data_IF_755012122298
#
_entry.id   IF_755012122298
#
_cell.length_a   1.000
_cell.length_b   1.000
_cell.length_c   1.000
_cell.angle_alpha   90.00
_cell.angle_beta   90.00
_cell.angle_gamma   90.00
#
_symmetry.space_group_name_H-M   'P 1'
#
loop_
_entity.id
_entity.type
_entity.pdbx_description
1 polymer ?
#
# COMPACT_ATOMS: atom_id res chain seq x y z
N UNK A 1 13.79 -2.30 -0.26
CA UNK A 1 12.36 -3.25 0.03
C UNK A 1 13.04 -4.13 0.99
N UNK A 2 14.10 -3.75 1.84
CA UNK A 2 15.10 -4.68 2.55
C UNK A 2 14.55 -5.56 3.65
N UNK A 3 13.61 -4.61 4.42
CA UNK A 3 12.95 -5.31 5.75
C UNK A 3 11.51 -6.18 4.85
N UNK A 4 10.82 -5.62 4.39
CA UNK A 4 9.78 -6.23 3.55
C UNK A 4 10.22 -7.90 2.73
N UNK A 5 11.57 -7.74 2.20
CA UNK A 5 11.89 -8.78 1.49
C UNK A 5 12.72 -9.95 2.79
N UNK A 6 12.79 -9.28 3.81
CA UNK A 6 13.26 -10.21 4.70
C UNK A 6 11.95 -11.08 5.85
N UNK A 7 11.57 -9.79 5.40
CA UNK A 7 9.85 -10.89 6.29
C UNK A 7 9.74 -11.93 5.03
N UNK A 8 9.19 -11.39 4.12
CA UNK A 8 8.55 -12.53 3.19
C UNK A 8 9.84 -13.51 2.99
N UNK A 9 11.06 -13.43 2.59
CA UNK A 9 11.73 -15.25 3.09
C UNK A 9 11.26 -15.43 4.16
N UNK A 10 11.25 -15.40 5.33
CA UNK A 10 10.75 -15.94 6.66
C UNK A 10 9.21 -16.29 6.41
N UNK A 11 8.31 -15.88 5.77
CA UNK A 11 7.12 -15.78 6.00
C UNK A 11 6.56 -15.39 4.51
N UNK A 12 6.17 -16.04 3.13
CA UNK A 12 5.59 -15.56 2.54
C UNK A 12 4.38 -15.77 2.11
N UNK A 13 3.50 -15.59 3.40
CA UNK A 13 2.27 -15.09 3.86
C UNK A 13 2.00 -13.73 4.30
N UNK A 14 3.24 -12.80 4.53
CA UNK A 14 2.96 -12.16 5.59
C UNK A 14 2.37 -10.86 4.38
N UNK A 15 1.10 -10.42 4.29
CA UNK A 15 0.44 -9.69 3.85
C UNK A 15 1.15 -8.54 3.98
N UNK A 16 0.77 -8.08 5.37
CA UNK A 16 1.49 -6.90 5.84
C UNK A 16 2.66 -6.88 5.03
N UNK A 17 4.41 -7.43 4.93
CA UNK A 17 5.77 -7.12 4.32
C UNK A 17 4.75 -7.27 2.30
N UNK A 18 3.86 -7.70 2.27
CA UNK A 18 3.04 -7.15 0.47
C UNK A 18 2.66 -5.64 0.48
N UNK A 19 2.04 -5.07 1.47
CA UNK A 19 1.47 -3.95 1.04
C UNK A 19 2.41 -2.89 1.70
N UNK A 20 3.57 -3.03 2.47
CA UNK A 20 4.62 -2.35 2.44
C UNK A 20 5.31 -2.36 0.83
N UNK A 21 5.47 -3.51 0.55
CA UNK A 21 5.98 -2.82 -0.86
C UNK A 21 5.28 -2.54 -1.99
N UNK A 22 3.99 -2.76 -2.12
CA UNK A 22 3.03 -1.86 -2.95
C UNK A 22 3.50 -0.50 -2.66
N UNK A 23 3.58 0.14 -1.21
CA UNK A 23 2.95 1.39 -0.98
C UNK A 23 4.42 1.89 -1.56
N UNK A 24 5.74 1.31 -0.78
CA UNK A 24 6.65 1.59 -1.60
C UNK A 24 7.05 1.70 -3.02
N UNK A 25 6.63 1.01 -4.06
CA UNK A 25 6.19 1.57 -5.36
C UNK A 25 5.42 2.56 -5.37
N UNK A 26 3.77 2.40 -4.91
CA UNK A 26 3.53 3.38 -5.24
C UNK A 26 3.68 5.09 -4.38
N UNK A 27 4.85 5.26 -3.73
CA UNK A 27 5.49 6.46 -3.30
C UNK A 27 6.11 6.60 -4.30
N UNK A 28 7.39 5.44 -4.89
CA UNK A 28 8.21 5.88 -5.79
C UNK A 28 7.36 6.71 -7.17
N UNK A 29 5.90 6.36 -7.70
CA UNK A 29 5.56 6.59 -8.88
C UNK A 29 4.79 8.19 -8.27
N UNK A 30 4.50 8.29 -6.80
CA UNK A 30 4.11 9.90 -6.53
C UNK A 30 5.40 10.81 -6.97
N UNK A 31 6.43 10.20 -6.11
CA UNK A 31 7.59 11.19 -6.02
C UNK A 31 8.34 11.70 -7.56
N UNK A 32 8.28 10.63 -8.53
CA UNK A 32 9.26 10.69 -9.65
C UNK A 32 8.02 11.02 -10.76
N UNK A 33 6.75 10.93 -10.78
CA UNK A 33 5.70 10.75 -11.97
C UNK A 33 5.12 12.17 -11.47
N UNK A 34 3.47 11.66 -10.42
CA UNK A 34 2.69 12.74 -10.09
C UNK A 34 3.06 14.24 -9.88
N UNK A 35 4.03 14.00 -8.88
CA UNK A 35 4.93 15.37 -8.84
C UNK A 35 5.25 16.38 -9.58
N UNK A 36 5.55 15.62 -10.88
CA UNK A 36 6.47 16.49 -12.28
C UNK A 36 5.11 16.28 -13.11
N UNK A 37 4.30 15.52 -13.53
CA UNK A 37 3.30 15.30 -14.28
C UNK A 37 1.91 14.71 -13.74
N UNK A 38 1.13 15.75 -13.12
CA UNK A 38 0.02 15.46 -12.67
C UNK A 38 -0.91 14.78 -13.64
N UNK A 39 -0.94 14.75 -14.69
CA UNK A 39 -2.02 14.23 -15.97
C UNK A 39 -0.63 12.97 -16.25
N UNK A 40 -1.12 11.59 -15.88
CA UNK A 40 -0.17 10.47 -16.68
C UNK A 40 0.01 11.02 -18.14
N UNK A 41 -0.71 11.45 -19.03
CA UNK A 41 -0.52 11.85 -20.66
C UNK A 41 0.54 12.46 -20.52
N UNK A 42 1.10 13.23 -19.80
CA UNK A 42 1.96 14.14 -20.06
C UNK A 42 3.31 13.45 -19.69
N UNK A 43 3.51 12.45 -19.34
CA UNK A 43 4.93 11.58 -18.53
C UNK A 43 5.05 11.35 -20.39
N UNK A 44 6.24 11.76 -20.59
CA UNK A 44 7.47 11.84 -21.55
C UNK A 44 7.59 10.03 -22.07
N UNK A 45 7.72 9.91 -23.56
CA UNK A 45 7.52 8.07 -23.57
C UNK A 45 8.41 7.32 -23.12
N UNK A 46 9.45 8.09 -23.12
CA UNK A 46 11.22 7.53 -22.53
C UNK A 46 10.83 7.06 -20.99
N UNK A 47 10.14 7.34 -20.16
CA UNK A 47 9.81 7.12 -18.59
C UNK A 47 8.68 6.15 -18.64
N UNK A 48 7.87 6.11 -20.32
CA UNK A 48 6.64 5.23 -20.07
C UNK A 48 7.21 3.86 -19.69
N UNK A 49 8.18 2.93 -20.16
CA UNK A 49 8.90 2.04 -19.29
C UNK A 49 8.48 1.76 -18.04
N UNK A 50 9.43 2.62 -17.45
CA UNK A 50 9.75 2.83 -15.89
C UNK A 50 8.20 2.61 -14.67
N UNK A 51 7.20 4.05 -15.38
CA UNK A 51 5.64 4.12 -14.86
C UNK A 51 5.23 3.12 -15.26
N UNK A 52 5.29 2.15 -16.16
CA UNK A 52 4.74 0.57 -16.56
C UNK A 52 5.14 -0.21 -15.46
N UNK A 53 6.36 -0.51 -15.32
CA UNK A 53 7.03 -1.57 -14.48
C UNK A 53 6.30 -1.25 -13.37
N UNK A 54 6.67 0.57 -12.88
CA UNK A 54 6.47 0.47 -11.11
C UNK A 54 4.79 -0.21 -10.84
N UNK A 55 4.03 0.61 -11.73
CA UNK A 55 2.33 0.32 -11.53
C UNK A 55 2.43 -1.00 -11.71
N UNK A 56 2.87 -1.40 -12.42
CA UNK A 56 2.74 -2.98 -12.24
C UNK A 56 3.06 -3.84 -11.13
N UNK A 57 4.17 -3.70 -10.29
CA UNK A 57 4.42 -4.18 -9.63
C UNK A 57 3.95 -3.86 -8.20
N UNK A 58 3.31 -2.32 -7.98
CA UNK A 58 2.61 -2.22 -6.91
C UNK A 58 1.36 -2.79 -7.57
N UNK A 59 0.41 -2.77 -8.39
CA UNK A 59 -0.81 -3.91 -8.43
C UNK A 59 -0.58 -5.37 -7.99
N UNK A 60 0.86 -5.62 -8.27
CA UNK A 60 0.83 -7.07 -8.28
C UNK A 60 1.04 -7.30 -6.49
N UNK A 61 1.87 -6.62 -5.97
CA UNK A 61 1.55 -6.98 -4.51
C UNK A 61 0.47 -6.71 -3.96
N UNK A 62 -0.38 -5.72 -4.05
CA UNK A 62 -1.86 -5.35 -4.06
C UNK A 62 -2.14 -7.06 -3.71
N UNK A 63 -2.12 -7.15 -5.18
CA UNK A 63 -3.05 -8.82 -5.57
C UNK A 63 -3.04 -9.64 -4.82
N UNK A 64 -1.33 -9.69 -4.85
CA UNK A 64 -1.45 -10.95 -3.95
C UNK A 64 -1.47 -10.70 -2.33
N UNK A 65 -1.32 -9.77 -1.74
CA UNK A 65 -1.90 -9.62 -0.36
C UNK A 65 -3.15 -10.03 -0.50
N UNK A 66 -4.36 -9.32 -1.05
CA UNK A 66 -5.88 -9.31 -1.33
C UNK A 66 -6.43 -10.80 -1.57
N UNK A 67 -5.21 -11.62 -2.48
CA UNK A 67 -5.56 -13.10 -2.50
C UNK A 67 -5.30 -14.18 -0.80
N UNK A 68 -4.73 -13.55 -0.33
CA UNK A 68 -5.00 -14.32 1.22
C UNK A 68 -5.70 -13.24 2.11
N UNK A 69 -6.23 -12.90 1.49
CA UNK A 69 -7.49 -12.41 2.65
C UNK A 69 -7.45 -10.54 3.32
N UNK A 70 -6.06 -10.23 3.01
CA UNK A 70 -6.15 -8.42 3.25
C UNK A 70 -7.16 -7.57 2.47
N UNK A 71 -7.53 -6.76 3.35
CA UNK A 71 -8.54 -5.96 2.61
C UNK A 71 -7.99 -4.79 2.91
N UNK A 72 -8.09 -3.34 1.97
CA UNK A 72 -8.05 -2.08 2.26
C UNK A 72 -9.18 -1.76 3.07
N UNK A 73 -8.67 -0.93 4.54
CA UNK A 73 -9.84 -0.45 5.24
C UNK A 73 -10.84 0.60 4.50
N UNK A 74 -11.54 1.29 4.46
CA UNK A 74 -11.87 2.48 4.05
C UNK A 74 -12.27 3.03 5.23
N UNK A 75 -11.94 4.72 5.34
CA UNK A 75 -11.65 5.77 5.96
C UNK A 75 -12.93 5.73 6.98
N UNK A 76 -14.08 4.84 6.54
CA UNK A 76 -15.41 4.81 7.57
C UNK A 76 -14.86 3.60 8.13
N UNK A 77 -14.44 2.58 7.86
CA UNK A 77 -14.32 1.56 8.20
C UNK A 77 -12.97 1.81 9.88
N UNK A 78 -11.89 2.79 9.16
CA UNK A 78 -11.04 3.43 10.18
C UNK A 78 -11.49 3.95 11.17
N UNK A 79 -12.65 4.96 10.76
CA UNK A 79 -13.27 5.53 11.52
C UNK A 79 -13.87 4.62 12.83
N UNK A 80 -14.67 4.18 12.17
CA UNK A 80 -16.02 3.18 13.60
C UNK A 80 -14.26 2.38 14.09
N UNK A 81 -13.43 1.98 14.04
CA UNK A 81 -12.44 0.72 14.45
C UNK A 81 -11.83 1.57 15.69
N UNK A 82 -11.69 3.05 15.26
CA UNK A 82 -11.08 3.72 16.38
C UNK A 82 -12.61 4.22 17.45
N UNK A 83 -13.02 4.68 17.14
CA UNK A 83 -14.53 4.68 18.06
C UNK A 83 -14.83 3.42 18.75
N UNK A 84 -14.57 2.23 18.49
CA UNK A 84 -14.98 1.38 19.62
C UNK A 84 -13.99 1.12 20.65
N UNK A 85 -12.44 1.58 20.09
CA UNK A 85 -11.42 1.71 21.21
C UNK A 85 -11.15 2.64 21.99
N UNK A 86 -12.15 3.96 21.30
CA UNK A 86 -12.25 5.18 22.38
C UNK A 86 -13.50 4.54 23.58
N UNK A 87 -14.70 3.79 23.18
CA UNK A 87 -15.44 3.40 24.08
C UNK A 87 -15.27 2.57 24.82
N UNK A 88 -13.98 1.12 24.38
CA UNK A 88 -13.99 0.37 25.06
C UNK A 88 -12.99 0.76 25.90
N UNK A 89 -12.04 2.17 26.02
CA UNK A 89 -11.14 2.54 27.19
C UNK A 89 -11.98 3.48 28.03
N UNK A 90 -13.35 4.29 27.80
CA UNK A 90 -13.80 4.61 28.55
C UNK A 90 -14.92 4.08 29.23
N UNK A 91 -15.40 2.60 29.41
CA UNK A 91 -15.44 1.68 29.72
C UNK A 91 -14.41 1.12 30.89
N UNK A 92 -13.32 0.95 30.95
CA UNK A 92 -12.39 0.29 31.87
C UNK A 92 -11.96 1.18 32.99
N UNK A 93 -12.26 2.56 32.49
CA UNK A 93 -12.10 3.79 33.17
C UNK A 93 -12.49 3.74 34.36
N UNK A 94 -14.57 3.70 34.20
CA UNK A 94 -15.25 3.61 35.55
C UNK A 94 -15.03 2.09 36.49
#
# INVERSE_FOLDING_TARGET
MAVADLALAANPKDSVAMIWKANAYYLQIQQRYKAKYPNPADVPPELHEDYRRLSNENLAWFAKAESLGWTQKTPEQEASYLQSIQRERAKREQ
#
